data_IF_271215087566
#
_entry.id   IF_271215087566
#
_cell.length_a   1.000
_cell.length_b   1.000
_cell.length_c   1.000
_cell.angle_alpha   90.00
_cell.angle_beta   90.00
_cell.angle_gamma   90.00
#
_symmetry.space_group_name_H-M   'P 1'
#
loop_
_entity.id
_entity.type
_entity.pdbx_description
1 polymer ?
#
# COMPACT_ATOMS: atom_id res chain seq x y z
N UNK A 1 35.56 3.23 -29.27
CA UNK A 1 34.02 2.87 -29.07
C UNK A 1 34.32 1.68 -28.14
N UNK A 2 34.37 2.40 -26.85
CA UNK A 2 33.98 1.85 -25.45
C UNK A 2 32.95 0.93 -25.25
N UNK A 3 32.79 -0.35 -24.89
CA UNK A 3 32.10 -1.02 -24.76
C UNK A 3 31.65 -0.72 -23.21
N UNK A 4 30.64 0.09 -23.30
CA UNK A 4 29.73 -0.14 -21.77
C UNK A 4 29.47 -1.40 -20.97
N UNK A 5 30.19 -1.82 -19.97
CA UNK A 5 29.48 -3.39 -19.31
C UNK A 5 28.38 -3.17 -18.86
N UNK A 6 27.52 -3.64 -19.80
CA UNK A 6 25.93 -3.87 -19.45
C UNK A 6 25.68 -4.83 -18.19
N UNK A 7 26.13 -4.57 -16.92
CA UNK A 7 26.11 -4.99 -15.67
C UNK A 7 23.99 -5.25 -15.25
N UNK A 8 23.49 -5.93 -15.45
CA UNK A 8 22.37 -5.96 -14.57
C UNK A 8 22.19 -6.00 -13.57
N UNK A 9 21.83 -5.32 -13.11
CA UNK A 9 21.56 -5.16 -11.69
C UNK A 9 20.84 -6.26 -11.26
N UNK A 10 22.02 -7.10 -10.78
CA UNK A 10 21.90 -8.50 -10.04
C UNK A 10 20.70 -8.31 -8.75
N UNK A 11 19.88 -9.03 -8.66
CA UNK A 11 18.60 -8.99 -7.41
C UNK A 11 19.81 -9.95 -6.27
N UNK A 12 20.57 -9.43 -5.81
CA UNK A 12 21.67 -9.91 -4.74
C UNK A 12 22.11 -8.90 -3.59
N UNK A 13 21.71 -8.07 -3.37
CA UNK A 13 20.93 -7.85 -2.47
C UNK A 13 20.29 -8.47 -1.09
N UNK A 14 21.31 -8.69 -0.16
CA UNK A 14 21.06 -9.28 1.25
C UNK A 14 19.66 -8.57 1.82
N UNK A 15 18.89 -9.65 1.98
CA UNK A 15 17.61 -8.40 2.74
C UNK A 15 18.29 -8.27 4.26
N UNK A 16 18.18 -7.11 4.87
CA UNK A 16 18.69 -6.61 5.59
C UNK A 16 17.38 -6.89 6.96
N UNK A 17 17.57 -7.50 7.48
CA UNK A 17 16.84 -8.32 8.82
C UNK A 17 16.48 -7.14 9.80
N UNK A 18 17.54 -6.18 9.94
CA UNK A 18 17.49 -5.29 10.84
C UNK A 18 16.11 -4.09 10.61
N UNK A 19 15.78 -3.86 8.92
CA UNK A 19 15.23 -3.09 8.18
C UNK A 19 13.37 -3.61 8.72
N UNK A 20 13.29 -4.91 8.94
CA UNK A 20 12.60 -5.86 8.90
C UNK A 20 12.07 -5.73 10.09
N UNK A 21 13.15 -5.55 10.69
CA UNK A 21 12.44 -5.66 12.29
C UNK A 21 12.00 -4.33 12.88
N UNK A 22 12.73 -3.31 12.11
CA UNK A 22 12.51 -2.14 12.12
C UNK A 22 11.12 -1.40 11.97
N UNK A 23 10.58 -2.28 10.48
CA UNK A 23 9.36 -1.96 10.50
C UNK A 23 8.40 -2.96 11.39
N UNK A 24 8.48 -3.63 11.70
CA UNK A 24 7.73 -4.58 12.56
C UNK A 24 7.77 -4.21 13.46
N UNK A 25 8.90 -3.24 14.20
CA UNK A 25 8.66 -2.76 15.71
C UNK A 25 7.77 -1.06 15.67
N UNK A 26 8.61 -0.65 14.47
CA UNK A 26 7.44 0.44 14.41
C UNK A 26 5.94 0.53 14.38
N UNK A 27 5.29 -0.99 13.47
CA UNK A 27 3.63 -1.18 13.29
C UNK A 27 3.20 -1.34 14.40
N UNK A 28 4.41 -2.29 15.21
CA UNK A 28 4.08 -2.78 16.73
C UNK A 28 3.54 -1.77 17.43
N UNK A 29 4.43 -0.87 17.45
CA UNK A 29 4.87 0.37 18.49
C UNK A 29 3.17 1.48 18.37
N UNK A 30 3.01 1.49 16.57
CA UNK A 30 2.16 2.23 16.46
C UNK A 30 0.41 1.83 16.96
N UNK A 31 0.68 0.32 16.82
CA UNK A 31 -0.59 -0.41 16.88
C UNK A 31 -0.85 -0.55 18.66
N UNK A 32 -0.20 -0.64 20.04
CA UNK A 32 0.25 -0.75 20.53
C UNK A 32 -0.02 1.05 21.48
N UNK A 33 0.80 1.83 20.97
CA UNK A 33 -0.06 3.22 21.52
C UNK A 33 -1.12 3.62 20.73
N UNK A 34 -1.47 3.67 19.89
CA UNK A 34 -3.05 4.04 19.36
C UNK A 34 -4.07 3.16 20.11
N UNK A 35 -4.03 2.01 20.63
CA UNK A 35 -4.88 1.29 21.50
C UNK A 35 -4.94 2.01 22.93
N UNK A 36 -3.50 2.46 23.54
CA UNK A 36 -3.75 2.52 24.77
C UNK A 36 -4.09 4.41 24.93
N UNK A 37 -3.93 4.91 24.23
CA UNK A 37 -4.66 6.39 23.74
C UNK A 37 -6.37 5.68 23.25
N UNK A 38 -7.06 5.01 22.53
CA UNK A 38 -8.12 5.07 22.48
C UNK A 38 -9.29 5.87 23.12
N UNK A 39 -9.24 5.68 24.30
CA UNK A 39 -10.39 6.22 25.40
C UNK A 39 -10.10 7.09 25.58
N UNK A 40 -9.33 8.01 25.00
CA UNK A 40 -9.26 9.41 25.51
C UNK A 40 -9.12 10.27 23.93
N UNK A 41 -8.85 9.83 23.26
CA UNK A 41 -9.06 10.25 21.93
C UNK A 41 -10.12 10.29 21.45
N UNK A 42 -10.76 11.59 20.11
CA UNK A 42 -11.74 11.54 19.83
C UNK A 42 -11.78 10.13 18.85
N UNK A 43 -13.25 9.24 18.44
CA UNK A 43 -13.58 8.29 17.41
C UNK A 43 -12.41 8.66 16.04
N UNK A 44 -12.75 10.25 15.55
CA UNK A 44 -12.01 9.78 14.06
C UNK A 44 -11.09 11.27 14.74
N UNK A 45 -9.64 10.90 14.62
CA UNK A 45 -8.48 11.93 14.53
C UNK A 45 -7.79 12.21 14.21
N UNK A 46 -6.50 12.87 14.65
CA UNK A 46 -5.36 13.24 13.55
C UNK A 46 -4.72 11.93 13.15
N UNK A 47 -4.78 11.13 13.79
CA UNK A 47 -4.06 9.57 13.39
C UNK A 47 -4.79 9.12 12.10
N UNK A 48 -5.78 8.95 12.09
CA UNK A 48 -6.56 8.39 11.01
C UNK A 48 -6.61 9.50 9.77
N UNK A 49 -6.69 10.57 9.80
CA UNK A 49 -6.35 11.37 9.02
C UNK A 49 -4.88 11.01 8.18
N UNK A 50 -3.90 10.92 8.94
CA UNK A 50 -2.52 10.78 8.59
C UNK A 50 -2.61 9.45 8.09
N UNK A 51 -3.00 8.16 8.66
CA UNK A 51 -3.13 7.07 7.89
C UNK A 51 -3.74 7.02 6.39
N UNK A 52 -5.00 7.49 6.41
CA UNK A 52 -5.79 7.50 5.46
C UNK A 52 -4.89 9.01 3.65
N UNK A 53 -4.33 9.76 4.49
CA UNK A 53 -3.59 10.27 3.44
C UNK A 53 -2.18 9.54 3.34
N UNK A 54 -1.55 8.65 3.80
CA UNK A 54 -0.66 7.39 3.74
C UNK A 54 -0.94 6.77 2.20
N UNK A 55 -2.35 6.00 2.22
CA UNK A 55 -2.52 5.43 1.50
C UNK A 55 -3.23 6.05 0.05
N UNK A 56 -3.57 7.60 0.21
CA UNK A 56 -3.66 8.27 -0.84
C UNK A 56 -2.22 8.82 -1.84
N UNK A 57 -1.26 8.78 -0.77
CA UNK A 57 0.21 9.47 -1.32
C UNK A 57 0.55 8.08 -1.77
N UNK A 58 0.29 6.67 -1.93
CA UNK A 58 0.90 5.39 -2.22
C UNK A 58 -0.16 5.50 -3.81
N UNK A 59 -1.16 5.32 -3.40
CA UNK A 59 -2.22 5.20 -5.01
C UNK A 59 -1.52 6.54 -5.93
N UNK A 60 -1.52 7.76 -5.61
CA UNK A 60 -1.13 8.62 -6.28
C UNK A 60 0.37 8.54 -7.12
N UNK A 61 1.14 7.85 -6.23
CA UNK A 61 2.77 7.99 -6.80
C UNK A 61 2.94 6.67 -7.44
N UNK A 62 1.65 5.37 -6.96
CA UNK A 62 1.92 4.58 -8.06
C UNK A 62 1.06 4.55 -9.40
N UNK A 63 -0.04 5.47 -9.35
CA UNK A 63 -1.01 5.84 -10.59
C UNK A 63 0.25 6.81 -11.73
N UNK A 64 1.40 7.95 -10.59
CA UNK A 64 2.33 8.61 -12.11
C UNK A 64 3.47 7.47 -12.44
N UNK A 65 4.17 6.53 -11.18
CA UNK A 65 4.81 5.57 -11.51
C UNK A 65 4.54 4.95 -12.93
N UNK A 66 3.49 4.49 -12.96
CA UNK A 66 2.52 3.20 -14.04
C UNK A 66 2.27 4.23 -15.05
N UNK A 67 2.02 5.54 -15.28
CA UNK A 67 2.46 6.26 -16.02
C UNK A 67 3.34 6.44 -17.02
N UNK A 68 4.48 6.87 -16.56
CA UNK A 68 5.79 7.08 -16.08
C UNK A 68 6.40 5.54 -17.06
N UNK A 69 6.36 4.61 -16.47
CA UNK A 69 6.77 3.63 -17.41
C UNK A 69 6.11 2.38 -17.85
N UNK A 70 5.04 3.02 -18.62
CA UNK A 70 3.78 2.21 -19.25
C UNK A 70 4.39 1.94 -20.52
N UNK A 71 5.59 2.45 -21.08
CA UNK A 71 6.13 1.99 -22.30
C UNK A 71 6.90 0.47 -22.38
N UNK A 72 7.44 0.60 -20.65
CA UNK A 72 8.28 -0.56 -20.59
C UNK A 72 6.98 -1.77 -20.16
N UNK A 73 5.72 -1.78 -20.40
CA UNK A 73 4.27 -2.61 -20.09
C UNK A 73 4.52 -3.50 -18.52
N UNK A 74 5.62 -4.07 -18.80
CA UNK A 74 5.36 -5.11 -16.79
C UNK A 74 5.45 -4.48 -16.06
N UNK A 75 6.43 -2.88 -16.14
CA UNK A 75 6.57 -2.00 -14.56
C UNK A 75 5.16 -1.41 -14.86
N UNK A 76 4.95 -1.07 -15.78
CA UNK A 76 3.61 0.00 -15.10
C UNK A 76 2.47 -0.28 -15.86
N UNK A 77 2.36 -1.64 -15.67
CA UNK A 77 1.22 -2.56 -15.41
C UNK A 77 1.32 -3.11 -13.61
N UNK A 78 2.43 -3.48 -13.22
CA UNK A 78 2.76 -3.87 -12.23
C UNK A 78 2.34 -2.41 -10.99
N UNK A 79 2.51 -1.02 -11.26
CA UNK A 79 2.41 0.07 -10.57
C UNK A 79 1.19 0.24 -10.64
N UNK A 80 0.27 -0.03 -12.10
CA UNK A 80 -1.25 0.34 -12.17
C UNK A 80 -2.19 -0.50 -11.03
N UNK A 81 -1.34 -1.91 -11.17
CA UNK A 81 -2.08 -2.65 -10.34
C UNK A 81 -2.22 -2.50 -8.85
N UNK A 82 -1.03 -1.95 -8.31
CA UNK A 82 -0.53 -1.26 -7.16
C UNK A 82 -1.55 0.12 -6.54
N UNK A 83 -1.60 1.27 -7.35
CA UNK A 83 -2.80 2.17 -7.08
C UNK A 83 -4.16 1.83 -7.36
N UNK A 84 -4.43 0.58 -7.96
CA UNK A 84 -5.69 0.09 -7.73
C UNK A 84 -6.40 -0.24 -6.30
N UNK A 85 -5.23 -1.47 -5.94
CA UNK A 85 -5.25 -1.66 -4.73
C UNK A 85 -5.38 -0.94 -3.71
N UNK A 86 -4.47 0.37 -3.42
CA UNK A 86 -4.53 1.33 -2.79
C UNK A 86 -5.73 1.47 -2.73
N UNK A 87 -6.00 1.99 -4.07
CA UNK A 87 -7.69 2.61 -4.48
C UNK A 87 -8.96 2.22 -3.82
N UNK A 88 -8.59 0.49 -3.93
CA UNK A 88 -9.91 -0.33 -3.15
C UNK A 88 -9.55 -0.40 -1.60
N UNK A 89 -8.43 -0.21 -0.98
CA UNK A 89 -8.06 -0.10 0.66
C UNK A 89 -8.66 1.45 1.13
N UNK A 90 -8.26 2.63 0.26
CA UNK A 90 -8.94 3.67 0.62
C UNK A 90 -10.20 4.04 0.58
N UNK A 91 -10.67 3.26 -0.38
CA UNK A 91 -12.40 2.89 -0.40
C UNK A 91 -12.91 2.46 0.26
N UNK A 92 -12.23 1.51 1.08
CA UNK A 92 -13.26 0.90 1.92
C UNK A 92 -13.10 1.73 3.42
N UNK A 93 -11.82 2.07 3.80
CA UNK A 93 -11.68 3.29 4.84
C UNK A 93 -12.58 3.99 4.95
N UNK A 94 -12.95 5.18 3.90
CA UNK A 94 -13.64 6.05 3.39
C UNK A 94 -15.07 5.37 3.90
N UNK A 95 -15.47 4.27 3.59
CA UNK A 95 -16.75 4.22 4.04
C UNK A 95 -16.99 3.15 5.43
N UNK A 96 -15.71 2.80 5.76
CA UNK A 96 -15.52 2.22 7.22
C UNK A 96 -15.94 3.35 8.28
N UNK A 97 -15.43 4.67 8.20
CA UNK A 97 -15.60 6.07 8.39
C UNK A 97 -16.48 6.75 8.33
N UNK A 98 -17.48 6.54 7.34
CA UNK A 98 -18.90 6.76 6.80
C UNK A 98 -19.69 6.09 8.25
N UNK A 99 -19.74 4.47 8.09
CA UNK A 99 -20.60 4.07 8.69
C UNK A 99 -20.13 4.22 10.31
N UNK A 100 -19.35 4.23 10.79
CA UNK A 100 -18.51 4.48 12.25
C UNK A 100 -19.22 5.85 12.62
N UNK A 101 -18.77 6.69 11.88
CA UNK A 101 -18.38 8.59 12.46
C UNK A 101 -19.43 9.55 12.07
N UNK A 102 -20.38 8.63 11.11
CA UNK A 102 -21.61 10.18 10.49
C UNK A 102 -22.95 8.88 10.08
N UNK A 103 -23.07 7.69 10.29
CA UNK A 103 -23.73 6.75 9.95
C UNK A 103 -24.18 6.38 11.70
N UNK A 104 -23.18 5.74 12.53
CA UNK A 104 -23.03 5.43 13.43
C UNK A 104 -24.19 3.76 13.28
N UNK A 105 -23.51 3.50 12.41
CA UNK A 105 -23.77 1.91 12.01
C UNK A 105 -22.55 0.90 12.47
N UNK A 106 -22.96 -0.27 12.65
CA UNK A 106 -21.72 -1.33 13.18
C UNK A 106 -20.98 -1.35 11.39
N UNK A 107 -19.44 -0.51 11.58
CA UNK A 107 -19.04 -0.74 9.70
C UNK A 107 -19.10 -2.29 9.53
N UNK A 108 -18.80 -3.31 10.25
CA UNK A 108 -18.72 -4.85 10.08
C UNK A 108 -19.55 -5.77 10.26
N UNK A 109 -20.03 -6.39 9.79
CA UNK A 109 -20.08 -6.68 8.09
C UNK A 109 -20.98 -5.23 7.47
N UNK A 110 -20.03 -5.15 5.88
CA UNK A 110 -20.84 -4.09 5.17
C UNK A 110 -19.95 -4.04 3.73
N UNK A 111 -20.39 -3.46 3.05
CA UNK A 111 -19.93 -2.84 1.45
C UNK A 111 -18.45 -2.80 1.39
N UNK A 112 -18.21 -2.25 2.52
CA UNK A 112 -16.13 -1.94 2.75
C UNK A 112 -15.60 -3.16 2.85
N UNK A 113 -16.45 -4.28 3.22
CA UNK A 113 -15.24 -5.68 3.29
C UNK A 113 -14.99 -5.84 2.02
N UNK A 114 -15.84 -5.96 0.77
CA UNK A 114 -15.90 -5.79 -0.77
C UNK A 114 -14.64 -5.73 -1.18
N UNK A 115 -14.54 -4.03 -0.69
CA UNK A 115 -13.28 -3.77 -1.08
C UNK A 115 -11.28 -4.02 -0.43
N UNK A 116 -12.57 -4.22 0.83
CA UNK A 116 -10.83 -4.81 1.47
C UNK A 116 -10.36 -5.82 0.89
N UNK A 117 -10.94 -6.75 0.14
CA UNK A 117 -11.12 -7.94 0.06
C UNK A 117 -10.29 -7.84 -1.32
N UNK A 118 -11.23 -6.84 -2.25
CA UNK A 118 -10.49 -6.30 -3.34
C UNK A 118 -9.04 -6.02 -3.75
N UNK A 119 -8.75 -5.58 -2.53
CA UNK A 119 -6.79 -5.20 -2.20
C UNK A 119 -6.34 -6.10 -2.88
N UNK A 120 -6.72 -7.38 -2.05
CA UNK A 120 -5.69 -8.89 -2.12
C UNK A 120 -4.45 -9.09 -3.81
N UNK A 121 -6.28 -9.59 -4.34
CA UNK A 121 -5.81 -9.48 -5.96
C UNK A 121 -5.02 -8.90 -6.60
N UNK A 122 -5.14 -7.45 -6.70
CA UNK A 122 -4.24 -6.62 -7.06
C UNK A 122 -2.62 -5.93 -6.29
N UNK A 123 -3.08 -6.21 -5.21
CA UNK A 123 -1.30 -6.33 -4.54
C UNK A 123 -1.11 -7.27 -4.58
N UNK A 124 -1.60 -8.51 -4.78
CA UNK A 124 -0.51 -9.57 -5.37
C UNK A 124 -0.17 -9.84 -6.83
N UNK A 125 -1.36 -9.25 -7.93
CA UNK A 125 -0.53 -9.26 -9.06
C UNK A 125 0.64 -8.03 -9.29
N UNK A 126 0.44 -7.04 -8.48
CA UNK A 126 1.70 -6.22 -8.84
C UNK A 126 2.89 -6.78 -7.98
N UNK A 127 2.86 -7.45 -6.95
CA UNK A 127 4.00 -7.73 -6.65
C UNK A 127 4.40 -9.40 -7.42
N UNK A 128 3.70 -9.82 -8.22
CA UNK A 128 3.90 -10.80 -9.03
C UNK A 128 4.76 -10.42 -10.10
N UNK A 129 3.94 -9.22 -11.23
CA UNK A 129 4.80 -8.87 -12.39
C UNK A 129 5.57 -7.79 -11.79
N UNK A 130 6.00 -7.41 -10.84
CA UNK A 130 7.50 -6.55 -10.70
C UNK A 130 8.17 -7.69 -10.59
N UNK A 131 8.02 -8.05 -9.72
CA UNK A 131 9.33 -9.68 -9.46
C UNK A 131 9.38 -10.04 -11.01
N UNK A 132 8.44 -10.61 -11.93
CA UNK A 132 9.10 -10.83 -13.41
C UNK A 132 9.60 -9.73 -14.46
N UNK A 133 9.17 -8.27 -13.99
CA UNK A 133 9.44 -7.16 -14.52
C UNK A 133 10.87 -7.07 -14.49
N UNK A 134 11.56 -7.35 -12.93
CA UNK A 134 13.01 -7.51 -12.41
C UNK A 134 13.41 -8.54 -13.30
N UNK A 135 13.20 -10.05 -13.32
CA UNK A 135 13.80 -11.13 -13.92
C UNK A 135 13.94 -10.59 -15.23
N UNK A 136 13.44 -10.07 -16.14
CA UNK A 136 13.29 -9.51 -17.15
C UNK A 136 14.35 -8.90 -18.20
N UNK A 137 15.40 -8.11 -17.32
CA UNK A 137 16.31 -7.46 -17.91
C UNK A 137 17.41 -8.02 -17.21
#
# INVERSE_FOLDING_TARGET
>A
MSSESNASPRLGGKIDYKILAVILCLTLAYHVVNNAIKDITEEFNAIDIAELSLQVVVMISAFIISKLYWPGKIFGRAYFALGVAFAMWFTAEVLWQIFENILFIEPYPSVADIFYFAFYPFAIYHMITNIRGLKSR
#
